data_IF_197062719468
#
_entry.id   IF_197062719468
#
_cell.length_a   1.000
_cell.length_b   1.000
_cell.length_c   1.000
_cell.angle_alpha   90.00
_cell.angle_beta   90.00
_cell.angle_gamma   90.00
#
_symmetry.space_group_name_H-M   'P 1'
#
loop_
_entity.id
_entity.type
_entity.pdbx_description
1 polymer ?
#
# COMPACT_ATOMS: atom_id res chain seq x y z
N UNK A 1 -11.27 0.65 -21.85
CA UNK A 1 -12.29 -0.05 -20.89
C UNK A 1 -12.04 0.98 -19.83
N UNK A 2 -13.45 1.40 -19.00
CA UNK A 2 -12.99 2.43 -17.54
C UNK A 2 -13.04 1.48 -16.62
N UNK A 3 -11.67 1.19 -15.93
CA UNK A 3 -11.69 0.41 -14.52
C UNK A 3 -13.00 1.10 -13.75
N UNK A 4 -13.48 -0.21 -13.43
CA UNK A 4 -14.20 0.27 -12.22
C UNK A 4 -13.76 0.68 -10.92
N UNK A 5 -14.35 1.46 -10.67
CA UNK A 5 -14.03 2.52 -9.67
C UNK A 5 -13.19 1.37 -8.47
N UNK A 6 -13.47 0.33 -7.83
CA UNK A 6 -13.31 -0.50 -6.53
C UNK A 6 -11.63 -1.14 -7.01
N UNK A 7 -11.95 -1.63 -8.26
CA UNK A 7 -10.31 -2.23 -8.39
C UNK A 7 -9.34 -1.30 -8.60
N UNK A 8 -9.49 0.04 -8.89
CA UNK A 8 -8.63 1.12 -8.84
C UNK A 8 -8.08 1.52 -7.63
N UNK A 9 -9.23 1.73 -6.53
CA UNK A 9 -8.54 1.77 -5.43
C UNK A 9 -8.21 0.63 -4.44
N UNK A 10 -8.59 -0.68 -4.74
CA UNK A 10 -7.71 -1.98 -3.91
C UNK A 10 -6.85 -1.66 -4.85
N UNK A 11 -6.05 -1.56 -6.06
CA UNK A 11 -5.09 -1.91 -6.06
C UNK A 11 -3.93 -1.11 -5.90
N UNK A 12 -4.29 0.34 -5.92
CA UNK A 12 -3.65 1.16 -5.24
C UNK A 12 -3.59 1.13 -4.00
N UNK A 13 -4.67 1.25 -3.02
CA UNK A 13 -4.60 0.98 -1.66
C UNK A 13 -3.54 -0.32 -1.42
N UNK A 14 -3.81 -1.51 -1.82
CA UNK A 14 -2.81 -2.94 -1.74
C UNK A 14 -1.30 -1.78 -2.10
N UNK A 15 -0.69 -1.12 -3.33
CA UNK A 15 0.09 -1.00 -3.53
C UNK A 15 0.83 0.04 -2.56
N UNK A 16 -0.04 0.95 -2.19
CA UNK A 16 0.59 1.95 -0.85
C UNK A 16 0.21 1.15 0.31
N UNK A 17 -0.18 0.42 0.52
CA UNK A 17 -0.24 -0.21 1.90
C UNK A 17 1.47 -1.07 2.17
N UNK A 18 1.99 -1.94 1.08
CA UNK A 18 2.57 -2.56 1.04
C UNK A 18 4.02 -1.51 0.80
N UNK A 19 4.26 -0.70 -0.23
CA UNK A 19 5.19 0.02 -0.44
C UNK A 19 5.89 0.93 1.30
N UNK A 20 4.87 2.06 1.84
CA UNK A 20 4.72 2.61 3.06
C UNK A 20 4.95 1.62 4.19
N UNK A 21 4.33 0.51 4.36
CA UNK A 21 5.04 -0.17 5.61
C UNK A 21 6.37 -0.81 5.44
N UNK A 22 6.80 -1.33 4.25
CA UNK A 22 7.97 -2.06 4.33
C UNK A 22 9.18 -0.53 4.24
N UNK A 23 8.61 0.86 3.54
CA UNK A 23 10.10 1.62 4.06
C UNK A 23 10.37 1.77 5.27
N UNK A 24 8.86 1.73 6.14
CA UNK A 24 8.67 2.11 7.36
C UNK A 24 9.74 1.33 8.31
N UNK A 25 9.01 -0.37 8.11
CA UNK A 25 9.25 -1.63 9.33
C UNK A 25 11.02 -1.62 8.49
N UNK A 26 11.59 -1.57 7.33
CA UNK A 26 12.72 -1.82 7.29
C UNK A 26 13.67 -0.45 7.72
N UNK A 27 13.12 0.63 7.43
CA UNK A 27 13.95 1.94 8.35
C UNK A 27 13.92 1.70 10.00
N UNK A 28 12.89 1.64 10.58
CA UNK A 28 13.07 1.14 11.89
C UNK A 28 13.67 0.02 12.58
N UNK A 29 13.37 -1.03 11.60
CA UNK A 29 14.44 -2.89 11.64
C UNK A 29 15.54 -2.04 11.58
N UNK A 30 16.45 -0.97 10.80
CA UNK A 30 17.67 -0.73 10.54
C UNK A 30 18.08 0.12 11.94
N UNK A 31 17.58 1.00 12.85
CA UNK A 31 17.78 1.40 13.51
C UNK A 31 17.24 1.09 15.28
N UNK A 32 16.82 -0.32 15.21
CA UNK A 32 16.34 -1.01 16.77
C UNK A 32 16.36 -2.64 16.17
N UNK A 33 16.94 -3.05 17.56
CA UNK A 33 16.61 -4.66 17.80
C UNK A 33 15.45 -5.14 18.35
N UNK A 34 14.77 -4.00 18.75
CA UNK A 34 13.60 -4.04 19.41
C UNK A 34 12.32 -4.55 18.15
N UNK A 35 12.18 -5.83 18.37
CA UNK A 35 10.85 -6.38 17.67
C UNK A 35 9.57 -5.17 17.80
N UNK A 36 9.29 -5.33 19.14
CA UNK A 36 7.85 -4.70 19.65
C UNK A 36 7.57 -3.45 19.32
N UNK A 37 9.09 -2.48 18.91
CA UNK A 37 9.33 -0.85 17.97
C UNK A 37 8.80 -0.92 17.02
N UNK A 38 9.24 -1.94 16.00
CA UNK A 38 9.07 -2.47 14.71
C UNK A 38 7.45 -2.80 14.67
N UNK A 39 6.80 -3.91 15.25
CA UNK A 39 5.78 -4.00 14.82
C UNK A 39 4.48 -2.96 15.32
N UNK A 40 5.19 -2.35 16.59
CA UNK A 40 4.51 -1.29 16.32
C UNK A 40 4.16 -0.18 16.04
N UNK A 41 5.07 0.05 15.77
CA UNK A 41 5.16 1.77 14.68
C UNK A 41 4.47 1.67 12.93
N UNK A 42 4.81 -0.35 12.60
CA UNK A 42 4.32 -0.74 11.81
C UNK A 42 2.87 -0.72 11.75
N UNK A 43 2.12 -1.09 12.97
CA UNK A 43 0.60 -1.15 12.79
C UNK A 43 0.28 0.64 13.37
N UNK A 44 0.71 0.91 13.95
CA UNK A 44 0.40 2.98 13.88
C UNK A 44 0.23 3.08 12.46
N UNK A 45 1.27 3.10 11.53
CA UNK A 45 1.30 3.72 10.42
C UNK A 45 0.50 3.11 9.79
N UNK A 46 -0.19 1.56 9.39
CA UNK A 46 -0.96 1.00 9.04
C UNK A 46 -2.57 1.63 9.42
N UNK A 47 -2.84 1.48 10.41
CA UNK A 47 -4.10 2.11 11.00
C UNK A 47 -4.14 3.61 10.14
N UNK A 48 -3.02 4.90 10.77
CA UNK A 48 -3.35 6.30 10.29
C UNK A 48 -3.49 6.82 9.08
N UNK A 49 -2.66 5.73 8.40
CA UNK A 49 -2.50 5.94 6.79
C UNK A 49 -3.37 5.40 6.26
N UNK A 50 -4.30 4.27 6.81
CA UNK A 50 -5.22 3.32 5.95
C UNK A 50 -6.71 4.83 6.43
N UNK A 51 -6.50 4.93 7.36
CA UNK A 51 -7.60 6.61 7.43
C UNK A 51 -7.50 7.70 6.69
N UNK A 52 -5.86 7.91 6.37
CA UNK A 52 -5.48 9.22 5.40
C UNK A 52 -6.03 9.30 4.39
N UNK A 53 -5.75 7.89 3.47
CA UNK A 53 -6.01 7.43 2.47
C UNK A 53 -7.47 7.05 1.55
N UNK A 54 -7.96 6.66 2.78
CA UNK A 54 -9.79 6.20 2.80
C UNK A 54 -10.23 7.94 2.93
N UNK A 55 -9.91 8.64 3.73
CA UNK A 55 -10.47 9.85 3.55
C UNK A 55 -10.23 11.03 2.40
N UNK A 56 -9.24 11.07 1.87
CA UNK A 56 -8.36 11.11 0.39
C UNK A 56 -9.41 10.73 -0.29
N UNK A 57 -9.54 9.55 -0.50
CA UNK A 57 -10.12 9.07 -1.53
C UNK A 57 -11.90 9.24 -1.79
N UNK A 58 -12.27 9.74 -0.46
CA UNK A 58 -13.58 9.87 -0.12
C UNK A 58 -13.95 11.56 -0.61
N UNK A 59 -12.64 12.33 -0.40
CA UNK A 59 -12.74 13.85 -1.00
C UNK A 59 -12.18 13.88 -2.14
N UNK A 60 -11.71 13.20 -2.58
CA UNK A 60 -11.14 13.46 -4.25
C UNK A 60 -12.44 12.70 -5.37
N UNK A 61 -12.66 11.70 -5.03
CA UNK A 61 -14.13 11.34 -5.30
C UNK A 61 -15.52 12.25 -5.16
N UNK A 62 -15.66 12.95 -4.22
CA UNK A 62 -16.76 14.03 -3.75
C UNK A 62 -16.40 14.85 -4.93
N UNK A 63 -15.17 15.70 -4.84
CA UNK A 63 -14.64 16.64 -5.66
C UNK A 63 -15.15 16.42 -6.81
N UNK A 64 -14.62 15.22 -7.45
CA UNK A 64 -14.50 14.61 -9.25
C UNK A 64 -16.11 14.76 -9.39
N UNK A 65 -17.21 14.42 -8.39
CA UNK A 65 -18.33 14.33 -8.75
C UNK A 65 -19.44 15.72 -8.60
N UNK A 66 -18.81 16.24 -7.93
CA UNK A 66 -19.56 17.53 -7.82
C UNK A 66 -18.99 18.29 -8.89
N UNK A 67 -17.68 18.61 -9.31
CA UNK A 67 -17.34 18.90 -10.96
C UNK A 67 -18.49 18.46 -11.96
N UNK A 68 -18.06 17.50 -12.04
CA UNK A 68 -19.30 16.46 -12.93
C UNK A 68 -20.45 16.69 -12.68
N UNK A 69 -21.65 17.72 -11.76
CA UNK A 69 -22.47 18.07 -11.47
C UNK A 69 -22.91 17.02 -11.45
N UNK A 70 -22.60 15.55 -10.81
CA UNK A 70 -23.52 13.98 -10.58
C UNK A 70 -24.20 14.39 -9.53
N UNK A 71 -25.52 13.52 -9.25
CA UNK A 71 -26.93 13.78 -8.23
C UNK A 71 -26.07 13.80 -6.64
N UNK A 72 -25.91 14.02 -5.79
CA UNK A 72 -25.66 13.92 -4.62
C UNK A 72 -25.49 12.47 -3.86
N UNK A 73 -27.12 11.61 -4.03
CA UNK A 73 -26.95 10.51 -3.44
C UNK A 73 -25.74 9.62 -4.48
N UNK A 74 -25.81 9.22 -6.01
CA UNK A 74 -24.74 8.81 -6.05
C UNK A 74 -23.44 8.92 -6.07
N UNK A 75 -23.22 10.36 -5.64
CA UNK A 75 -21.92 11.13 -5.46
C UNK A 75 -21.84 10.28 -3.92
N UNK A 76 -22.38 10.29 -3.24
CA UNK A 76 -22.26 9.63 -1.81
C UNK A 76 -21.73 8.08 -1.63
N UNK A 77 -22.89 7.55 -2.57
CA UNK A 77 -22.85 6.09 -2.50
C UNK A 77 -21.25 5.77 -3.21
N UNK A 78 -20.90 6.10 -4.59
CA UNK A 78 -19.46 6.08 -4.96
C UNK A 78 -18.49 6.46 -4.19
N UNK A 79 -18.36 7.59 -3.23
CA UNK A 79 -17.09 8.06 -2.85
C UNK A 79 -16.95 7.04 -1.63
N UNK A 80 -18.07 6.75 -0.79
CA UNK A 80 -17.83 6.07 0.42
C UNK A 80 -17.44 4.59 0.14
N UNK A 81 -18.10 3.98 -1.35
CA UNK A 81 -17.68 2.49 -1.60
C UNK A 81 -15.66 2.85 -1.74
N UNK A 82 -15.83 3.89 -2.69
CA UNK A 82 -14.17 3.95 -2.96
C UNK A 82 -13.50 3.77 -1.81
N UNK A 83 -13.56 4.69 -0.92
CA UNK A 83 -12.78 4.91 0.54
C UNK A 83 -12.75 3.63 1.12
N UNK A 84 -13.56 3.07 1.41
CA UNK A 84 -13.95 1.15 2.07
C UNK A 84 -13.13 1.19 1.35
N UNK A 85 -12.97 0.14 0.17
CA UNK A 85 -12.10 -0.63 -0.69
C UNK A 85 -10.38 -0.19 -0.39
N UNK A 86 -10.63 1.31 -0.58
CA UNK A 86 -8.97 2.09 -0.80
C UNK A 86 -8.61 1.64 0.85
N UNK A 87 -9.24 2.15 2.19
CA UNK A 87 -8.77 1.82 3.48
C UNK A 87 -8.73 0.18 3.80
N UNK A 88 -9.33 -0.53 3.21
CA UNK A 88 -9.30 -1.86 3.61
C UNK A 88 -8.02 -2.25 2.95
N UNK A 89 -8.11 -2.13 1.71
CA UNK A 89 -7.37 -2.90 0.89
C UNK A 89 -5.41 -2.18 1.06
N UNK A 90 -5.57 -1.13 1.53
CA UNK A 90 -4.39 -0.44 2.18
C UNK A 90 -3.94 -1.20 3.19
N UNK A 91 -4.61 -1.56 4.27
CA UNK A 91 -4.33 -2.43 5.55
C UNK A 91 -3.84 -3.81 5.10
N UNK A 92 -4.47 -4.33 4.52
CA UNK A 92 -4.00 -5.45 3.76
C UNK A 92 -3.07 -5.66 3.26
N UNK A 93 -2.30 -4.76 2.67
CA UNK A 93 -1.41 -4.14 1.79
C UNK A 93 -0.16 -4.00 2.85
N UNK A 94 -0.55 -4.01 4.03
CA UNK A 94 0.80 -3.14 4.89
C UNK A 94 0.88 -4.15 5.62
N UNK A 95 -0.39 -5.01 6.37
CA UNK A 95 0.05 -6.79 6.77
C UNK A 95 0.61 -7.23 5.87
N UNK A 96 0.48 -7.46 5.24
CA UNK A 96 1.48 -8.23 4.45
C UNK A 96 3.20 -8.05 4.49
N UNK A 97 3.33 -6.76 4.87
CA UNK A 97 4.92 -6.34 4.41
C UNK A 97 5.74 -6.89 6.78
N UNK A 98 4.69 -7.32 7.10
CA UNK A 98 4.95 -7.30 8.91
C UNK A 98 5.45 -8.48 9.22
N UNK A 99 4.17 -9.43 8.01
CA UNK A 99 4.68 -10.80 8.23
C UNK A 99 6.03 -11.20 8.99
N UNK A 100 7.20 -11.30 8.39
CA UNK A 100 8.10 -11.83 8.84
C UNK A 100 8.83 -11.00 10.15
N UNK A 101 8.56 -10.13 10.37
CA UNK A 101 8.58 -9.69 11.47
C UNK A 101 7.99 -10.27 13.15
N UNK A 102 6.98 -10.76 13.08
CA UNK A 102 6.42 -11.42 13.76
C UNK A 102 7.48 -12.99 14.08
N UNK A 103 7.86 -13.08 13.40
CA UNK A 103 8.67 -14.52 13.38
C UNK A 103 10.30 -14.26 13.71
N UNK A 104 11.00 -13.44 12.67
CA UNK A 104 12.26 -13.15 13.31
C UNK A 104 12.45 -12.50 13.78
N UNK A 105 14.11 -12.40 14.12
CA UNK A 105 15.00 -10.98 15.06
C UNK A 105 14.44 -9.60 13.47
N UNK A 106 14.50 -8.51 14.25
CA UNK A 106 14.47 -6.84 13.35
C UNK A 106 15.39 -7.30 12.29
N UNK A 107 17.00 -6.80 12.14
CA UNK A 107 17.51 -7.25 11.33
C UNK A 107 17.41 -9.06 10.22
N UNK A 108 17.22 -9.81 10.96
CA UNK A 108 17.22 -11.11 9.78
C UNK A 108 15.59 -10.88 8.89
N UNK A 109 14.98 -10.33 9.56
CA UNK A 109 13.63 -9.86 8.80
C UNK A 109 13.25 -8.79 7.68
N UNK A 110 14.32 -8.02 7.50
CA UNK A 110 14.22 -7.24 6.82
C UNK A 110 14.79 -7.62 5.05
N UNK A 111 15.11 -8.86 4.76
CA UNK A 111 15.49 -9.50 3.81
C UNK A 111 14.24 -10.09 2.72
N UNK A 112 13.87 -11.10 3.86
CA UNK A 112 12.63 -11.95 3.94
C UNK A 112 11.58 -10.29 3.80
N UNK A 113 11.29 -10.12 4.24
CA UNK A 113 10.23 -8.75 4.16
C UNK A 113 10.18 -8.41 2.84
N UNK A 114 11.19 -7.54 2.16
CA UNK A 114 11.86 -7.02 1.51
C UNK A 114 11.02 -7.75 -0.11
N UNK A 115 11.63 -9.51 0.34
CA UNK A 115 11.30 -10.77 -1.10
C UNK A 115 9.83 -10.69 -1.13
N UNK A 116 9.05 -10.70 0.24
CA UNK A 116 7.60 -10.71 0.19
C UNK A 116 7.10 -9.92 -0.31
N UNK A 117 7.48 -8.95 -0.44
CA UNK A 117 6.83 -7.33 -0.77
C UNK A 117 6.68 -7.29 -2.35
N UNK A 118 8.15 -7.58 -2.41
CA UNK A 118 8.18 -7.74 -4.18
C UNK A 118 7.60 -8.57 -4.80
N UNK A 119 7.45 -9.89 -4.73
CA UNK A 119 6.60 -10.93 -4.83
C UNK A 119 5.45 -10.08 -4.86
N UNK A 120 4.33 -9.60 -3.79
CA UNK A 120 3.23 -9.20 -3.52
C UNK A 120 3.20 -8.42 -4.46
N UNK A 121 3.71 -7.40 -4.49
CA UNK A 121 3.68 -6.32 -5.75
C UNK A 121 3.39 -6.46 -7.51
N UNK A 122 4.48 -7.45 -7.41
CA UNK A 122 4.91 -8.20 -9.03
C UNK A 122 3.54 -8.53 -9.10
N UNK A 123 2.56 -9.40 -8.30
CA UNK A 123 2.00 -10.61 -8.71
C UNK A 123 0.69 -9.18 -8.42
N UNK A 124 0.51 -8.17 -7.93
CA UNK A 124 -0.72 -7.25 -8.15
C UNK A 124 -0.25 -6.24 -9.00
N UNK A 125 0.90 -5.87 -9.56
CA UNK A 125 1.10 -5.31 -11.12
C UNK A 125 0.76 -6.49 -12.29
N UNK A 126 1.02 -7.47 -11.98
CA UNK A 126 0.76 -8.25 -13.37
C UNK A 126 -0.69 -8.46 -13.22
N UNK A 127 -1.75 -8.32 -11.97
CA UNK A 127 -3.03 -8.78 -12.11
C UNK A 127 -3.47 -7.23 -13.10
N UNK A 128 -3.03 -6.10 -12.29
CA UNK A 128 -3.18 -4.87 -13.10
C UNK A 128 -2.78 -4.28 -14.50
N UNK A 129 -1.69 -4.88 -15.03
CA UNK A 129 -1.28 -5.21 -16.02
C UNK A 129 -2.84 -5.76 -17.50
N UNK A 130 -2.94 -7.11 -16.84
CA UNK A 130 -4.18 -7.93 -17.08
C UNK A 130 -5.33 -7.23 -17.49
N UNK A 131 -5.94 -6.41 -16.08
CA UNK A 131 -6.70 -5.56 -16.27
C UNK A 131 -6.86 -4.33 -16.70
N UNK A 132 -5.80 -4.16 -17.10
CA UNK A 132 -5.44 -2.50 -17.81
C UNK A 132 -5.21 -2.70 -19.58
N UNK A 133 -4.94 -4.16 -19.57
CA UNK A 133 -4.99 -4.33 -21.35
C UNK A 133 -3.56 -4.04 -21.30
N UNK A 134 -2.61 -3.68 -20.48
CA UNK A 134 -1.13 -3.29 -21.05
C UNK A 134 -0.12 -4.97 -20.74
N UNK A 135 1.01 -4.01 -21.29
CA UNK A 135 1.90 -5.55 -20.47
C UNK A 135 2.11 -5.95 -19.19
N UNK A 136 1.73 -6.98 -18.70
CA UNK A 136 1.62 -7.76 -17.71
C UNK A 136 2.84 -7.50 -16.90
N UNK A 137 4.36 -8.07 -17.29
CA UNK A 137 5.35 -7.94 -16.36
C UNK A 137 6.07 -6.52 -16.34
N UNK A 138 5.84 -6.12 -17.45
CA UNK A 138 6.71 -4.23 -17.24
C UNK A 138 5.51 -3.97 -16.00
N UNK A 139 4.20 -3.78 -15.79
CA UNK A 139 3.44 -3.51 -14.82
C UNK A 139 3.89 -3.90 -13.45
N UNK A 140 4.37 -5.26 -13.35
CA UNK A 140 4.82 -6.07 -12.04
C UNK A 140 6.06 -5.46 -11.65
N UNK A 141 7.21 -5.46 -12.40
CA UNK A 141 8.38 -4.75 -12.94
C UNK A 141 8.24 -2.79 -12.29
N UNK A 142 7.58 -2.77 -12.71
CA UNK A 142 7.11 -0.97 -12.42
C UNK A 142 6.48 -1.02 -10.82
N UNK A 143 5.86 -1.93 -10.19
CA UNK A 143 5.14 -1.51 -8.67
C UNK A 143 6.40 -2.53 -8.05
N UNK A 144 7.35 -3.49 -8.36
CA UNK A 144 8.28 -3.67 -7.75
C UNK A 144 9.45 -2.95 -7.59
N UNK A 145 9.30 -2.44 -8.40
CA UNK A 145 10.52 -1.27 -8.35
C UNK A 145 10.05 -0.22 -7.07
N UNK A 146 9.13 0.21 -7.33
CA UNK A 146 8.69 1.18 -6.39
C UNK A 146 8.60 0.57 -4.93
N UNK A 147 8.59 -0.59 -4.21
CA UNK A 147 8.96 -1.01 -3.41
C UNK A 147 10.49 -1.36 -3.01
N UNK A 148 11.17 -1.27 -3.73
CA UNK A 148 12.42 -1.76 -3.92
C UNK A 148 13.06 -0.40 -3.88
N UNK A 149 12.60 0.37 -3.94
CA UNK A 149 13.01 1.99 -4.04
C UNK A 149 12.94 2.41 -2.35
N UNK A 150 11.56 2.35 -2.16
CA UNK A 150 11.10 2.15 -0.59
C UNK A 150 12.06 1.80 0.23
N UNK A 151 11.85 0.38 0.11
CA UNK A 151 12.86 -0.44 1.52
C UNK A 151 14.49 0.31 1.29
N UNK A 152 15.20 0.98 -0.17
CA UNK A 152 16.43 1.44 -0.05
C UNK A 152 16.50 2.53 0.76
N UNK A 153 15.28 3.74 0.71
CA UNK A 153 14.95 4.55 1.06
C UNK A 153 14.85 4.91 2.82
N UNK A 154 14.24 3.70 3.07
CA UNK A 154 14.02 3.36 4.41
C UNK A 154 14.79 3.11 5.02
N UNK A 155 15.83 1.99 4.83
CA UNK A 155 16.93 1.51 5.34
C UNK A 155 17.87 2.61 5.66
N UNK A 156 18.46 3.35 4.66
CA UNK A 156 19.47 4.54 5.07
C UNK A 156 18.56 5.59 5.67
N UNK A 157 17.57 6.23 5.59
CA UNK A 157 17.11 6.75 6.57
C UNK A 157 17.07 6.28 8.47
N UNK A 158 16.75 4.72 8.43
CA UNK A 158 16.93 4.19 9.30
C UNK A 158 18.37 4.52 10.33
N UNK A 159 19.79 3.65 9.21
CA UNK A 159 21.20 3.72 9.43
C UNK A 159 21.18 5.09 10.04
N UNK A 160 21.01 6.18 9.34
CA UNK A 160 21.31 7.41 9.84
C UNK A 160 21.19 8.24 10.95
#
# INVERSE_FOLDING_TARGET
MKIDIPVKETIFGMEDGIVSTLGVVVGVAAATDSRKLVILTALVLIVVESLSMAAGTYLSNKSEMEIAHIPLVKTFRKSVSGSLFMGASYVLGGFFSIIPFFFLAPYTAILPSIALSIAALFSIGYFKGQVAGINKIKSGLEMSLVSLTAAIIGYFVGVA
#
